data_IF_780427513303
#
_entry.id   IF_780427513303
#
_cell.length_a   1.000
_cell.length_b   1.000
_cell.length_c   1.000
_cell.angle_alpha   90.00
_cell.angle_beta   90.00
_cell.angle_gamma   90.00
#
_symmetry.space_group_name_H-M   'P 1'
#
loop_
_entity.id
_entity.type
_entity.pdbx_description
1 polymer ?
#
# COMPACT_ATOMS: atom_id res chain seq x y z
N UNK A 1 -12.40 3.95 -19.46
CA UNK A 1 -11.51 3.31 -20.48
C UNK A 1 -10.66 4.16 -21.26
N UNK A 2 -9.15 3.58 -21.40
CA UNK A 2 -7.97 4.71 -21.89
C UNK A 2 -8.39 5.14 -23.77
N UNK A 3 -9.07 5.87 -24.22
CA UNK A 3 -9.63 6.66 -25.26
C UNK A 3 -8.78 5.78 -26.99
N UNK A 4 -7.53 5.17 -26.68
CA UNK A 4 -6.81 5.09 -27.39
C UNK A 4 -6.02 3.86 -26.67
N UNK A 5 -5.82 2.85 -27.61
CA UNK A 5 -4.73 1.50 -27.13
C UNK A 5 -3.47 2.15 -27.03
N UNK A 6 -2.70 1.27 -25.66
CA UNK A 6 -1.03 1.64 -25.64
C UNK A 6 -0.73 1.30 -26.72
N UNK A 7 0.84 2.35 -27.45
CA UNK A 7 1.60 2.03 -28.65
C UNK A 7 2.17 0.64 -28.57
N UNK A 8 3.08 0.01 -28.98
CA UNK A 8 3.37 -1.53 -29.00
C UNK A 8 4.31 -1.58 -27.84
N UNK A 9 4.18 -2.04 -26.73
CA UNK A 9 5.22 -1.93 -25.95
C UNK A 9 6.20 -2.95 -25.56
N UNK A 10 7.36 -2.40 -25.49
CA UNK A 10 8.61 -4.11 -25.01
C UNK A 10 8.78 -4.14 -23.70
N UNK A 11 9.18 -5.30 -23.52
CA UNK A 11 8.61 -5.64 -21.96
C UNK A 11 10.55 -6.66 -22.34
N UNK A 12 11.09 -6.15 -21.37
CA UNK A 12 11.94 -7.14 -21.09
C UNK A 12 12.30 -7.67 -19.69
N UNK A 13 11.76 -9.59 -19.80
CA UNK A 13 11.88 -10.39 -18.85
C UNK A 13 12.68 -10.86 -17.99
N UNK A 14 13.31 -10.70 -17.33
CA UNK A 14 14.41 -11.28 -16.64
C UNK A 14 13.75 -12.69 -15.50
N UNK A 15 14.41 -13.51 -15.19
CA UNK A 15 15.04 -14.27 -14.02
C UNK A 15 15.50 -13.80 -13.41
N UNK A 16 14.93 -13.93 -11.46
CA UNK A 16 15.94 -13.99 -10.28
C UNK A 16 16.58 -14.73 -9.92
N UNK A 17 17.77 -14.72 -9.73
CA UNK A 17 19.17 -15.58 -9.00
C UNK A 17 18.98 -14.73 -7.44
N UNK A 18 18.97 -15.38 -6.78
CA UNK A 18 18.70 -14.66 -5.20
C UNK A 18 18.96 -15.42 -4.16
N UNK A 19 19.61 -14.99 -3.17
CA UNK A 19 19.28 -16.58 -1.86
C UNK A 19 18.65 -16.34 -1.25
N UNK A 20 17.40 -15.88 -1.23
CA UNK A 20 16.47 -16.00 0.00
C UNK A 20 15.03 -16.45 -0.90
N UNK A 21 14.61 -16.63 -0.02
CA UNK A 21 12.98 -17.17 0.45
C UNK A 21 11.71 -16.32 0.69
N UNK A 22 9.88 -17.12 0.71
CA UNK A 22 9.33 -16.82 1.16
C UNK A 22 8.69 -14.95 0.84
N UNK A 23 8.57 -14.30 2.15
CA UNK A 23 8.21 -13.12 2.21
C UNK A 23 9.08 -11.77 2.08
N UNK A 24 10.79 -12.37 2.54
CA UNK A 24 11.76 -11.83 2.20
C UNK A 24 12.10 -11.52 0.43
N UNK A 25 11.88 -12.91 0.00
CA UNK A 25 12.16 -12.65 -1.28
C UNK A 25 11.21 -11.87 -2.28
N UNK A 26 10.07 -11.89 -1.80
CA UNK A 26 9.18 -10.43 -2.06
C UNK A 26 9.53 -9.43 -1.79
N UNK A 27 10.33 -8.74 -0.55
CA UNK A 27 10.79 -7.71 -0.40
C UNK A 27 11.93 -7.18 -0.82
N UNK A 28 13.06 -8.36 -1.37
CA UNK A 28 13.71 -7.92 -2.12
C UNK A 28 14.13 -7.74 -3.45
N UNK A 29 12.86 -8.93 -3.83
CA UNK A 29 12.63 -8.15 -5.58
C UNK A 29 11.82 -6.91 -5.58
N UNK A 30 10.93 -6.48 -4.83
CA UNK A 30 10.29 -5.02 -4.69
C UNK A 30 11.45 -4.06 -4.81
N UNK A 31 12.10 -3.85 -4.06
CA UNK A 31 13.11 -2.82 -3.60
C UNK A 31 14.11 -3.10 -4.92
N UNK A 32 14.45 -3.98 -5.71
CA UNK A 32 15.21 -4.21 -7.20
C UNK A 32 14.72 -3.71 -7.99
N UNK A 33 13.27 -3.87 -7.98
CA UNK A 33 12.27 -3.17 -8.87
C UNK A 33 12.42 -1.17 -9.11
N UNK A 34 12.73 -1.16 -7.88
CA UNK A 34 12.80 0.58 -7.23
C UNK A 34 13.96 0.78 -7.75
N UNK A 35 15.04 0.10 -7.70
CA UNK A 35 16.42 0.42 -7.73
C UNK A 35 16.60 0.35 -9.13
N UNK A 36 16.42 -0.54 -9.89
CA UNK A 36 16.36 -0.57 -11.71
C UNK A 36 15.55 0.57 -11.98
N UNK A 37 14.51 0.83 -11.03
CA UNK A 37 14.19 2.29 -11.97
C UNK A 37 14.22 3.33 -12.13
N UNK A 38 15.36 3.62 -10.73
CA UNK A 38 16.47 4.79 -10.65
C UNK A 38 17.52 4.27 -11.21
N UNK A 39 17.82 3.21 -11.78
CA UNK A 39 19.43 3.43 -12.76
C UNK A 39 19.05 3.57 -13.73
N UNK A 40 17.97 2.87 -14.30
CA UNK A 40 17.75 2.80 -15.91
C UNK A 40 16.51 3.63 -16.28
N UNK A 41 16.00 4.30 -15.27
CA UNK A 41 14.73 5.01 -16.03
C UNK A 41 13.85 4.10 -16.39
N UNK A 42 14.07 2.94 -16.26
CA UNK A 42 12.41 2.18 -17.16
C UNK A 42 11.89 1.95 -15.73
N UNK A 43 10.53 1.78 -15.78
CA UNK A 43 9.63 0.91 -15.25
C UNK A 43 9.49 -0.29 -14.82
N UNK A 44 10.21 -0.87 -13.68
CA UNK A 44 10.22 -1.72 -13.30
C UNK A 44 9.50 -2.75 -12.29
N UNK A 45 8.85 -4.04 -12.59
CA UNK A 45 7.35 -4.61 -11.86
C UNK A 45 8.26 -5.96 -11.88
N UNK A 46 7.41 -7.04 -10.76
CA UNK A 46 7.59 -7.76 -10.51
C UNK A 46 6.40 -8.80 -11.28
N UNK A 47 6.96 -10.05 -11.41
CA UNK A 47 6.39 -11.04 -12.25
C UNK A 47 6.30 -12.32 -11.28
N UNK A 48 5.28 -12.20 -10.83
CA UNK A 48 5.28 -13.78 -9.42
C UNK A 48 6.68 -13.14 -8.37
N UNK A 49 7.37 -14.27 -8.43
CA UNK A 49 8.36 -15.10 -7.25
C UNK A 49 9.71 -14.91 -7.91
N UNK A 50 10.03 -15.10 -9.44
CA UNK A 50 11.04 -15.46 -9.50
C UNK A 50 11.46 -14.36 -10.81
N UNK A 51 10.42 -13.71 -11.20
CA UNK A 51 10.99 -12.78 -12.36
C UNK A 51 10.89 -11.11 -11.97
N UNK A 52 11.17 -10.49 -12.96
CA UNK A 52 11.00 -9.22 -13.03
C UNK A 52 11.03 -8.44 -14.51
N UNK A 53 9.78 -7.32 -14.56
CA UNK A 53 9.26 -7.18 -16.39
C UNK A 53 9.97 -5.91 -15.91
N UNK A 54 10.33 -5.64 -17.21
CA UNK A 54 11.06 -4.19 -17.44
C UNK A 54 10.33 -3.66 -18.56
N UNK A 55 9.84 -2.47 -18.29
CA UNK A 55 8.83 -1.93 -19.70
C UNK A 55 9.72 -0.60 -20.23
N UNK A 56 9.91 -0.93 -21.73
CA UNK A 56 10.91 -0.26 -22.60
C UNK A 56 10.19 0.22 -23.39
N UNK A 57 9.90 1.87 -23.67
CA UNK A 57 9.15 3.07 -23.76
C UNK A 57 9.91 3.77 -24.43
N UNK A 58 10.85 3.89 -25.44
CA UNK A 58 11.58 4.98 -25.85
C UNK A 58 12.76 4.21 -26.16
N UNK A 59 13.49 3.15 -26.42
CA UNK A 59 14.39 2.28 -26.94
C UNK A 59 15.44 2.34 -26.09
N UNK A 60 15.22 2.15 -24.59
CA UNK A 60 16.31 2.11 -23.69
C UNK A 60 16.59 1.01 -23.56
N UNK A 61 18.37 1.07 -23.73
CA UNK A 61 19.50 -0.24 -24.26
C UNK A 61 18.78 -0.73 -22.73
N UNK A 62 18.51 -1.95 -22.64
CA UNK A 62 18.61 -3.19 -21.42
C UNK A 62 19.14 -4.18 -21.18
N UNK A 63 20.30 -4.40 -20.59
CA UNK A 63 21.31 -5.49 -20.83
C UNK A 63 20.65 -6.84 -20.55
N UNK A 64 21.99 -8.06 -21.48
CA UNK A 64 21.12 -8.78 -21.05
C UNK A 64 21.43 -9.85 -19.42
N UNK A 65 22.11 -9.20 -18.87
CA UNK A 65 22.40 -9.53 -17.34
C UNK A 65 22.65 -8.23 -16.30
N UNK A 66 22.02 -8.26 -15.57
CA UNK A 66 22.07 -7.27 -14.49
C UNK A 66 22.61 -8.14 -12.89
N UNK A 67 22.97 -6.85 -12.10
CA UNK A 67 23.47 -7.57 -10.73
C UNK A 67 23.67 -6.43 -9.87
N UNK A 68 22.64 -6.25 -8.61
CA UNK A 68 22.53 -5.22 -8.07
C UNK A 68 22.36 -5.86 -6.50
N UNK A 69 22.56 -5.05 -5.32
CA UNK A 69 22.50 -5.25 -3.99
C UNK A 69 21.76 -4.65 -3.57
N UNK A 70 20.52 -5.17 -3.32
CA UNK A 70 19.52 -4.05 -2.46
C UNK A 70 19.37 -5.27 -0.88
N UNK A 71 19.07 -4.25 -0.10
CA UNK A 71 19.16 -4.27 2.10
C UNK A 71 19.75 -5.88 2.32
N UNK A 72 21.28 -5.64 1.60
CA UNK A 72 22.74 -6.42 1.53
C UNK A 72 22.32 -8.19 1.05
N UNK A 73 21.31 -8.12 0.09
CA UNK A 73 21.53 -9.40 -0.51
C UNK A 73 21.62 -9.14 -1.99
N UNK A 74 22.50 -10.04 -2.82
CA UNK A 74 22.97 -9.60 -3.91
C UNK A 74 21.70 -10.51 -5.03
N UNK A 75 21.34 -9.90 -6.36
CA UNK A 75 20.42 -10.26 -6.93
C UNK A 75 20.86 -10.35 -8.05
N UNK A 76 20.83 -11.12 -9.18
CA UNK A 76 21.50 -11.63 -10.52
C UNK A 76 20.13 -11.32 -11.30
N UNK A 77 20.36 -10.62 -12.59
CA UNK A 77 18.91 -10.86 -13.51
C UNK A 77 19.60 -12.05 -14.51
N UNK A 78 19.13 -12.10 -14.89
CA UNK A 78 19.05 -12.47 -16.57
C UNK A 78 18.00 -12.46 -16.93
N UNK A 79 18.55 -11.91 -18.52
CA UNK A 79 16.86 -11.51 -19.66
C UNK A 79 17.02 -12.97 -20.16
N UNK A 80 15.07 -13.55 -19.96
CA UNK A 80 14.80 -14.34 -20.44
C UNK A 80 14.10 -14.20 -22.07
N UNK A 81 13.63 -12.97 -21.96
CA UNK A 81 12.64 -12.69 -23.15
C UNK A 81 13.09 -11.24 -23.10
N UNK A 82 13.09 -10.50 -24.84
CA UNK A 82 12.91 -9.20 -24.92
C UNK A 82 12.31 -8.76 -26.02
N UNK A 83 11.04 -8.57 -26.25
CA UNK A 83 10.25 -8.07 -27.04
C UNK A 83 9.34 -7.22 -27.21
N UNK A 84 8.35 -7.21 -28.21
CA UNK A 84 6.62 -6.43 -28.29
C UNK A 84 5.83 -7.56 -27.40
N UNK A 85 4.79 -6.82 -26.31
CA UNK A 85 4.01 -7.41 -26.06
C UNK A 85 2.81 -7.64 -27.08
N UNK A 86 2.81 -9.07 -26.85
CA UNK A 86 1.86 -9.58 -27.22
C UNK A 86 0.65 -9.77 -26.47
N UNK A 87 -0.63 -8.74 -26.95
CA UNK A 87 -1.96 -8.33 -25.82
C UNK A 87 -2.90 -9.53 -25.92
N UNK A 88 -2.95 -10.54 -26.26
CA UNK A 88 -3.30 -11.81 -25.84
C UNK A 88 -2.88 -13.20 -24.83
N UNK A 89 -1.12 -12.15 -25.21
CA UNK A 89 -0.65 -13.35 -23.50
C UNK A 89 -0.64 -12.71 -22.13
N UNK A 90 -1.20 -13.35 -21.52
CA UNK A 90 -1.71 -13.05 -20.07
C UNK A 90 -0.80 -12.29 -19.64
N UNK A 91 0.60 -13.08 -19.53
CA UNK A 91 1.82 -12.21 -18.64
C UNK A 91 2.56 -10.97 -18.83
N UNK A 92 2.17 -10.81 -20.35
CA UNK A 92 2.24 -9.29 -21.07
C UNK A 92 1.71 -8.25 -20.49
N UNK A 93 -0.17 -8.76 -20.43
CA UNK A 93 -0.78 -7.28 -19.67
C UNK A 93 -0.78 -7.34 -18.76
N UNK A 94 -0.28 -8.42 -17.75
CA UNK A 94 -0.22 -8.40 -16.20
C UNK A 94 0.90 -7.35 -16.04
N UNK A 95 2.48 -7.45 -16.80
CA UNK A 95 3.56 -6.60 -16.22
C UNK A 95 3.11 -5.21 -16.37
N UNK A 96 2.73 -4.97 -18.07
CA UNK A 96 1.56 -3.93 -18.22
C UNK A 96 0.57 -2.66 -17.06
N UNK A 97 0.00 -4.17 -17.00
CA UNK A 97 -1.38 -3.69 -15.63
C UNK A 97 -0.57 -3.21 -14.64
N UNK A 98 0.59 -3.55 -14.15
CA UNK A 98 1.45 -3.62 -12.79
C UNK A 98 1.95 -2.00 -13.25
N UNK A 99 2.58 -2.19 -13.78
CA UNK A 99 3.39 -0.49 -14.84
C UNK A 99 2.64 0.41 -14.83
N UNK A 100 1.33 0.68 -15.42
CA UNK A 100 -0.06 1.16 -15.41
C UNK A 100 -0.21 2.04 -14.24
N UNK A 101 -0.69 0.50 -13.50
CA UNK A 101 -0.79 0.85 -11.72
C UNK A 101 -0.03 1.56 -10.93
N UNK A 102 1.16 1.68 -11.11
CA UNK A 102 2.55 2.41 -10.77
C UNK A 102 2.04 3.75 -11.03
N UNK A 103 2.07 4.02 -12.18
CA UNK A 103 2.30 5.26 -12.59
C UNK A 103 0.82 6.30 -12.00
N UNK A 104 -0.18 5.89 -12.30
CA UNK A 104 -1.77 6.17 -11.99
C UNK A 104 -1.22 6.28 -10.03
N UNK A 105 -0.78 5.55 -9.43
CA UNK A 105 -0.37 6.20 -8.40
C UNK A 105 0.70 6.87 -8.18
N UNK A 106 1.43 6.88 -9.30
CA UNK A 106 2.51 8.34 -9.05
C UNK A 106 1.97 9.58 -9.14
N UNK A 107 0.88 9.83 -10.31
CA UNK A 107 0.28 10.75 -10.31
C UNK A 107 -1.00 11.00 -9.28
N UNK A 108 -1.48 9.95 -8.76
CA UNK A 108 -2.51 10.22 -7.10
C UNK A 108 -1.60 11.28 -6.17
N UNK A 109 -0.19 10.54 -6.11
CA UNK A 109 0.82 11.56 -4.91
C UNK A 109 1.37 12.40 -5.44
N UNK A 110 1.18 13.09 -6.65
CA UNK A 110 1.47 14.41 -6.95
C UNK A 110 0.49 15.13 -7.28
N UNK A 111 -0.88 14.59 -6.94
CA UNK A 111 -2.32 15.33 -6.50
C UNK A 111 -2.16 15.63 -5.45
N UNK A 112 -1.43 14.97 -4.59
CA UNK A 112 -1.76 15.13 -2.78
C UNK A 112 -2.12 14.41 -1.67
N UNK A 113 -2.64 13.57 -2.86
CA UNK A 113 -3.47 11.99 -2.24
C UNK A 113 -2.28 11.15 -1.71
N UNK A 114 -3.09 10.41 -0.43
CA UNK A 114 -2.19 9.54 0.45
C UNK A 114 -2.68 8.26 -0.39
N UNK A 115 -1.98 7.28 -0.48
CA UNK A 115 -2.19 5.90 -1.48
C UNK A 115 -1.10 5.38 -0.72
N UNK A 116 -2.55 3.90 -0.49
CA UNK A 116 -2.10 3.03 0.06
C UNK A 116 -2.63 1.68 -0.79
N UNK A 117 -1.77 1.12 -1.47
CA UNK A 117 -2.09 -0.19 -2.28
C UNK A 117 -3.09 0.36 -2.94
N UNK A 118 -3.88 0.01 -3.19
CA UNK A 118 -5.33 0.02 -4.06
C UNK A 118 -6.34 1.21 -3.79
N UNK A 119 -5.93 2.21 -3.13
CA UNK A 119 -6.95 3.15 -2.49
C UNK A 119 -6.21 4.66 -2.19
N UNK A 120 -6.95 5.78 -2.44
CA UNK A 120 -6.48 6.89 -2.53
C UNK A 120 -7.34 7.30 -1.87
N UNK A 121 -6.63 8.62 -0.81
CA UNK A 121 -7.49 9.48 -0.13
C UNK A 121 -7.26 10.90 0.02
N UNK A 122 -8.41 11.36 0.12
CA UNK A 122 -7.55 13.02 0.18
C UNK A 122 -7.05 13.56 1.63
N UNK A 123 -6.41 14.61 1.67
CA UNK A 123 -5.59 14.65 2.76
C UNK A 123 -6.68 15.64 3.80
N UNK A 124 -8.05 15.77 3.43
CA UNK A 124 -8.80 16.71 4.30
C UNK A 124 -9.98 15.67 4.90
N UNK A 125 -10.23 15.87 6.23
CA UNK A 125 -11.13 15.18 6.47
C UNK A 125 -13.14 15.48 6.41
N UNK A 126 -13.74 14.96 6.01
CA UNK A 126 -15.35 15.36 6.19
C UNK A 126 -16.02 15.35 7.21
N UNK A 127 -15.20 14.54 8.07
CA UNK A 127 -15.68 14.29 9.42
C UNK A 127 -14.69 14.40 10.54
N UNK A 128 -14.47 15.43 11.32
CA UNK A 128 -13.73 15.77 12.64
C UNK A 128 -14.46 15.65 14.10
N UNK A 129 -13.64 14.81 14.61
CA UNK A 129 -14.13 14.85 16.14
C UNK A 129 -12.82 14.49 16.89
N UNK A 130 -12.85 14.40 18.16
CA UNK A 130 -11.74 14.06 19.42
C UNK A 130 -10.98 13.21 18.69
N UNK A 131 -12.12 11.98 18.58
CA UNK A 131 -10.94 10.72 18.38
C UNK A 131 -11.09 10.44 17.02
N UNK A 132 -11.46 10.64 15.89
CA UNK A 132 -11.56 10.08 14.82
C UNK A 132 -12.02 10.91 13.78
N UNK A 133 -11.23 10.72 12.72
CA UNK A 133 -11.48 11.68 11.16
C UNK A 133 -11.52 10.40 10.10
N UNK A 134 -12.77 11.27 8.98
CA UNK A 134 -12.89 10.42 8.56
C UNK A 134 -12.88 10.92 7.22
N UNK A 135 -11.52 10.52 6.10
CA UNK A 135 -10.77 10.91 5.07
C UNK A 135 -12.04 10.12 3.83
N UNK A 136 -12.55 10.93 2.32
CA UNK A 136 -12.64 11.08 1.48
C UNK A 136 -11.73 10.31 0.56
N UNK A 137 -12.25 9.02 -0.29
CA UNK A 137 -11.41 8.49 -1.35
C UNK A 137 -11.64 7.73 -2.09
N UNK A 138 -11.02 6.85 -3.17
CA UNK A 138 -11.62 5.67 -3.80
C UNK A 138 -10.39 5.04 -3.80
N UNK A 139 -11.16 3.65 -3.68
CA UNK A 139 -9.99 2.21 -4.61
C UNK A 139 -10.07 2.07 -6.48
N UNK A 140 -8.76 2.14 -6.10
CA UNK A 140 -9.00 1.77 -7.72
C UNK A 140 -8.25 0.66 -8.45
N UNK A 141 -9.07 0.07 -9.52
CA UNK A 141 -7.90 -0.97 -10.31
C UNK A 141 -7.24 -1.12 -11.31
N UNK A 142 -6.68 -1.29 -12.23
CA UNK A 142 -6.04 -0.92 -13.47
C UNK A 142 -5.87 -2.50 -14.65
N UNK A 143 -6.92 -2.22 -15.45
CA UNK A 143 -6.61 -3.81 -16.36
C UNK A 143 -6.48 -3.34 -17.74
N UNK A 144 -5.82 -4.38 -18.40
CA UNK A 144 -5.34 -3.78 -19.82
C UNK A 144 -6.07 -5.48 -20.39
N UNK A 145 -6.70 -5.04 -21.57
CA UNK A 145 -7.44 -5.56 -22.53
C UNK A 145 -7.00 -6.36 -23.62
N UNK A 146 -7.16 -7.15 -24.23
CA UNK A 146 -6.90 -8.09 -25.41
C UNK A 146 -6.40 -6.92 -26.73
N UNK A 147 -6.82 -5.55 -26.60
CA UNK A 147 -6.66 -4.44 -27.67
C UNK A 147 -5.72 -3.81 -26.97
N UNK A 148 -5.13 -4.05 -26.41
CA UNK A 148 -4.50 -2.85 -25.50
C UNK A 148 -5.14 -1.86 -24.89
N UNK A 149 -6.32 -1.86 -24.90
CA UNK A 149 -7.11 -0.61 -24.30
C UNK A 149 -6.67 -0.65 -22.91
N UNK A 150 -6.42 0.08 -22.19
CA UNK A 150 -6.71 0.27 -20.31
C UNK A 150 -7.71 0.34 -19.85
N UNK A 151 -8.63 -0.70 -19.00
CA UNK A 151 -9.25 0.13 -18.13
C UNK A 151 -8.76 0.71 -16.63
N UNK A 152 -9.65 1.62 -16.32
CA UNK A 152 -9.29 2.11 -14.80
C UNK A 152 -10.85 2.04 -13.82
N UNK A 153 -10.63 1.27 -13.10
CA UNK A 153 -11.90 1.18 -12.52
C UNK A 153 -11.72 2.10 -10.89
N UNK A 154 -12.95 3.15 -10.50
CA UNK A 154 -12.33 3.91 -9.57
C UNK A 154 -14.08 3.40 -8.81
N UNK A 155 -13.91 3.51 -7.37
CA UNK A 155 -14.73 3.26 -6.59
C UNK A 155 -14.72 4.30 -5.27
N UNK A 156 -15.84 4.88 -5.40
CA UNK A 156 -15.48 6.25 -3.92
C UNK A 156 -15.57 5.47 -3.02
N UNK A 157 -14.82 5.32 -1.79
CA UNK A 157 -14.76 5.16 -1.02
C UNK A 157 -14.26 6.08 1.07
N UNK A 158 -14.58 5.52 1.98
CA UNK A 158 -13.96 6.54 3.22
C UNK A 158 -13.46 5.46 3.96
N UNK A 159 -12.30 6.49 4.45
CA UNK A 159 -11.35 5.49 5.25
C UNK A 159 -11.78 6.69 6.75
N UNK A 160 -11.87 5.58 7.31
CA UNK A 160 -11.96 6.23 9.32
C UNK A 160 -10.57 5.82 10.37
N UNK A 161 -10.40 7.00 10.61
CA UNK A 161 -8.92 6.41 11.35
C UNK A 161 -9.05 7.13 12.87
N UNK A 162 -8.38 6.85 13.52
CA UNK A 162 -8.23 7.15 14.93
C UNK A 162 -7.23 8.35 15.01
N UNK A 163 -7.59 9.21 15.60
CA UNK A 163 -7.11 10.74 15.94
C UNK A 163 -6.17 10.33 17.13
N UNK A 164 -6.21 9.36 18.14
CA UNK A 164 -5.92 9.14 19.12
C UNK A 164 -5.17 7.78 18.62
N UNK A 165 -4.02 7.47 19.19
CA UNK A 165 -2.89 6.17 19.61
C UNK A 165 -3.61 5.74 20.82
N UNK A 166 -3.71 4.05 20.53
CA UNK A 166 -3.59 3.36 21.50
C UNK A 166 -3.48 3.54 22.72
N UNK A 167 -2.40 4.33 22.66
CA UNK A 167 -1.49 4.63 24.42
C UNK A 167 -2.62 5.44 25.04
N UNK A 168 -2.54 6.45 23.99
CA UNK A 168 -3.90 8.02 24.09
C UNK A 168 -5.00 7.43 24.62
N UNK A 169 -5.55 6.89 23.90
CA UNK A 169 -6.79 5.91 24.03
C UNK A 169 -6.68 5.28 25.42
N UNK A 170 -6.25 5.27 26.03
CA UNK A 170 -6.16 4.80 27.27
C UNK A 170 -5.17 5.60 28.49
N UNK A 171 -5.51 7.22 28.11
CA UNK A 171 -4.78 8.05 29.06
C UNK A 171 -3.37 8.01 29.39
N UNK A 172 -2.67 7.10 28.27
CA UNK A 172 -1.07 6.75 28.76
C UNK A 172 -0.36 6.38 29.96
N UNK A 173 -1.48 5.01 29.87
CA UNK A 173 -1.13 4.57 31.45
C UNK A 173 -1.30 2.72 31.33
N UNK A 174 0.03 1.86 31.33
CA UNK A 174 0.34 0.81 31.27
C UNK A 174 -0.53 -0.23 31.90
N UNK A 175 -0.99 -0.08 33.22
CA UNK A 175 -1.89 -0.42 33.97
C UNK A 175 -3.85 -0.50 33.17
N UNK A 176 -3.69 0.59 32.97
CA UNK A 176 -5.32 0.85 32.18
C UNK A 176 -5.36 0.00 30.99
N UNK A 177 -4.48 0.25 29.88
CA UNK A 177 -3.78 -0.70 28.63
C UNK A 177 -3.88 -2.06 28.96
N UNK A 178 -3.17 -2.29 29.60
CA UNK A 178 -3.14 -3.73 30.65
C UNK A 178 -4.34 -4.35 30.54
N UNK A 179 -5.22 -3.87 31.37
CA UNK A 179 -6.50 -4.27 31.80
C UNK A 179 -7.50 -4.07 31.06
N UNK A 180 -7.17 -3.40 29.97
CA UNK A 180 -8.25 -3.30 28.69
C UNK A 180 -7.45 -4.09 27.91
N UNK A 181 -6.47 -4.94 27.79
CA UNK A 181 -6.07 -5.64 26.31
C UNK A 181 -7.20 -6.35 25.54
N UNK A 182 -8.11 -6.91 26.41
CA UNK A 182 -9.30 -8.02 25.58
C UNK A 182 -10.40 -7.10 24.50
N UNK A 183 -10.83 -5.89 24.90
CA UNK A 183 -11.23 -4.78 24.14
C UNK A 183 -10.62 -4.49 22.88
N UNK A 184 -9.43 -4.47 22.36
CA UNK A 184 -8.72 -4.31 21.26
C UNK A 184 -7.88 -5.75 20.95
N UNK A 185 -8.05 -6.62 22.01
CA UNK A 185 -7.28 -7.68 20.91
C UNK A 185 -8.38 -8.24 20.01
N UNK A 186 -7.36 -9.17 18.53
CA UNK A 186 -8.22 -9.65 17.27
C UNK A 186 -8.59 -8.28 16.86
N UNK A 187 -8.44 -6.91 16.82
CA UNK A 187 -9.06 -5.89 16.60
C UNK A 187 -8.12 -5.42 15.10
N UNK A 188 -8.37 -4.34 14.63
CA UNK A 188 -7.61 -4.08 13.52
C UNK A 188 -7.35 -2.51 13.92
N UNK A 189 -5.80 -2.32 13.58
CA UNK A 189 -5.12 -0.95 13.86
C UNK A 189 -3.96 -0.46 12.60
N UNK A 190 -3.45 0.06 12.75
CA UNK A 190 -2.62 0.42 11.98
C UNK A 190 -1.04 1.40 12.62
N UNK A 191 -0.08 0.41 11.83
CA UNK A 191 1.75 0.58 12.59
C UNK A 191 2.07 0.80 11.16
N UNK A 192 2.93 1.92 11.60
CA UNK A 192 3.83 1.96 10.11
C UNK A 192 3.25 2.59 8.76
N UNK A 193 2.01 2.63 8.57
CA UNK A 193 1.44 2.83 7.37
C UNK A 193 0.72 1.53 7.24
N UNK A 194 1.05 0.33 7.69
CA UNK A 194 0.14 -0.87 7.45
C UNK A 194 -0.83 -1.47 8.32
N UNK A 195 -1.79 -1.69 7.73
CA UNK A 195 -2.67 -2.82 8.46
C UNK A 195 -2.33 -3.59 9.31
N UNK A 196 -2.24 -4.27 10.03
CA UNK A 196 -2.78 -4.85 11.36
C UNK A 196 -3.62 -5.58 12.45
N UNK A 197 -3.21 -6.56 13.09
CA UNK A 197 -4.36 -7.53 13.78
C UNK A 197 -3.58 -7.16 15.25
N UNK A 198 -4.45 -6.80 15.90
CA UNK A 198 -3.35 -6.41 17.67
C UNK A 198 -3.48 -7.61 18.15
N UNK A 199 -2.66 -8.61 18.71
CA UNK A 199 -2.50 -9.85 19.30
C UNK A 199 -2.59 -9.54 20.95
N UNK A 200 -2.46 -8.10 21.50
CA UNK A 200 -2.60 -7.72 22.75
C UNK A 200 -1.33 -7.12 23.55
N UNK A 201 -1.38 -7.33 24.66
CA UNK A 201 -0.65 -6.48 25.44
C UNK A 201 0.37 -7.43 26.39
N UNK A 202 1.88 -7.09 26.35
CA UNK A 202 2.65 -7.83 26.77
C UNK A 202 2.97 -7.55 28.44
N UNK A 203 2.40 -8.28 29.29
CA UNK A 203 1.69 -7.86 30.71
C UNK A 203 3.25 -7.35 31.40
N UNK A 204 4.27 -8.00 31.21
CA UNK A 204 5.55 -8.08 32.57
C UNK A 204 6.85 -6.83 31.41
N UNK A 205 6.56 -7.03 30.25
CA UNK A 205 7.34 -6.38 29.30
C UNK A 205 7.32 -4.90 28.82
N UNK A 206 8.57 -4.33 28.79
CA UNK A 206 8.56 -2.51 28.34
C UNK A 206 9.31 -2.32 27.14
N UNK A 207 8.96 -0.73 26.38
CA UNK A 207 9.72 -1.25 24.95
C UNK A 207 10.96 -0.58 25.26
N UNK A 208 11.67 -0.31 26.83
CA UNK A 208 12.59 0.07 27.10
C UNK A 208 13.32 -1.36 27.38
N UNK A 209 12.94 -2.66 27.56
CA UNK A 209 13.87 -3.98 28.22
C UNK A 209 14.36 -4.13 27.10
N UNK A 210 15.59 -5.22 27.43
CA UNK A 210 16.44 -5.90 26.32
C UNK A 210 15.47 -6.97 26.11
N UNK A 211 15.71 -7.53 24.49
CA UNK A 211 14.62 -8.63 24.16
C UNK A 211 16.19 -9.59 23.29
N UNK A 212 15.70 -10.27 23.25
CA UNK A 212 16.71 -11.59 23.28
C UNK A 212 16.59 -11.81 21.54
N UNK A 213 15.02 -11.62 21.57
CA UNK A 213 14.57 -11.44 19.64
C UNK A 213 15.22 -10.87 18.98
N UNK A 214 15.60 -9.28 19.92
CA UNK A 214 16.61 -8.32 18.55
C UNK A 214 18.03 -8.74 19.45
N UNK A 215 18.31 -9.35 19.68
CA UNK A 215 19.88 -9.95 20.39
C UNK A 215 20.12 -8.71 21.37
N UNK A 216 19.57 -8.73 22.11
CA UNK A 216 19.82 -8.19 23.39
C UNK A 216 19.74 -6.75 23.56
N UNK A 217 19.06 -5.95 22.72
CA UNK A 217 18.58 -4.66 22.37
C UNK A 217 17.07 -4.80 22.94
N UNK A 218 17.16 -3.46 23.38
CA UNK A 218 15.51 -2.90 23.16
C UNK A 218 14.48 -2.53 22.01
N UNK A 219 13.58 -2.89 22.53
CA UNK A 219 12.54 -2.19 21.03
C UNK A 219 13.08 -0.91 20.66
N UNK A 220 13.30 -0.23 21.74
CA UNK A 220 13.24 1.45 21.05
C UNK A 220 14.73 1.44 20.60
N UNK A 221 15.88 1.03 20.97
CA UNK A 221 17.02 1.04 20.57
C UNK A 221 17.26 0.55 19.15
N UNK A 222 16.40 -0.87 19.18
CA UNK A 222 16.53 -1.34 17.45
C UNK A 222 15.57 0.13 16.76
N UNK A 223 14.35 -0.10 16.96
CA UNK A 223 13.68 1.16 16.03
C UNK A 223 14.40 2.47 15.79
N UNK A 224 15.10 3.16 17.20
CA UNK A 224 15.87 4.63 16.95
C UNK A 224 17.32 3.89 15.98
N UNK A 225 18.09 2.98 15.81
CA UNK A 225 18.89 2.48 14.95
C UNK A 225 18.36 2.55 13.64
N UNK A 226 17.21 2.20 12.99
CA UNK A 226 16.33 2.12 11.88
C UNK A 226 15.66 3.30 11.12
N UNK A 227 14.97 3.76 12.34
CA UNK A 227 14.70 5.12 12.13
C UNK A 227 14.08 6.23 13.26
N UNK A 228 15.24 7.20 13.67
CA UNK A 228 15.32 7.67 14.57
C UNK A 228 14.11 8.44 14.91
N UNK A 229 13.42 8.83 13.96
CA UNK A 229 12.36 9.90 14.34
C UNK A 229 11.07 8.86 14.27
N UNK A 230 11.31 7.62 14.17
CA UNK A 230 9.92 7.23 14.89
C UNK A 230 10.04 6.46 16.00
N UNK A 231 10.73 7.02 16.76
CA UNK A 231 10.83 6.79 18.42
C UNK A 231 10.87 8.32 19.09
N UNK A 232 10.71 9.06 18.26
CA UNK A 232 10.37 10.50 18.76
C UNK A 232 9.24 10.45 19.28
N UNK A 233 8.56 10.56 20.54
CA UNK A 233 7.71 10.70 21.42
C UNK A 233 6.74 9.52 22.42
N UNK A 234 7.83 8.18 22.06
CA UNK A 234 7.74 6.79 22.33
C UNK A 234 8.37 7.42 24.03
N UNK A 235 7.28 6.77 24.94
CA UNK A 235 7.91 6.80 26.69
C UNK A 235 8.22 5.28 26.73
N UNK A 236 9.47 5.77 27.40
CA UNK A 236 10.52 4.24 27.84
C UNK A 236 9.34 3.48 28.44
N UNK A 237 8.66 3.89 29.84
CA UNK A 237 7.61 3.60 30.42
C UNK A 237 6.29 2.89 29.69
N UNK A 238 6.48 2.72 28.00
CA UNK A 238 5.35 1.89 27.11
C UNK A 238 5.31 0.69 27.51
N UNK A 239 4.17 0.01 27.76
CA UNK A 239 4.16 -1.75 27.67
C UNK A 239 4.69 -2.07 26.45
N UNK A 240 5.31 -3.10 26.13
CA UNK A 240 5.25 -3.85 24.57
C UNK A 240 3.69 -4.16 23.92
N UNK A 241 2.91 -3.75 22.83
CA UNK A 241 2.04 -4.41 22.13
C UNK A 241 2.74 -5.36 21.34
N UNK A 242 2.27 -6.21 20.97
CA UNK A 242 2.46 -7.22 19.95
C UNK A 242 1.20 -7.44 18.91
N UNK A 243 1.17 -6.96 17.73
CA UNK A 243 0.92 -7.02 16.24
C UNK A 243 0.65 -8.61 15.68
N UNK A 244 0.28 -8.50 14.57
CA UNK A 244 0.06 -9.43 13.47
C UNK A 244 -0.01 -8.85 12.15
N UNK A 245 1.17 -8.54 11.22
CA UNK A 245 1.06 -8.25 9.79
C UNK A 245 1.55 -9.09 8.98
N UNK A 246 0.02 -9.85 8.11
CA UNK A 246 0.44 -11.11 7.12
C UNK A 246 0.76 -12.50 8.03
N UNK A 247 0.58 -12.57 8.96
CA UNK A 247 0.87 -13.56 9.91
C UNK A 247 2.37 -13.44 10.75
N UNK A 248 2.73 -12.50 10.78
CA UNK A 248 4.38 -12.57 11.17
C UNK A 248 4.20 -11.98 12.47
N UNK A 249 4.56 -11.96 13.66
CA UNK A 249 4.00 -11.41 15.03
C UNK A 249 5.37 -10.58 14.96
N UNK A 250 4.78 -9.02 15.12
CA UNK A 250 5.78 -8.46 15.46
C UNK A 250 5.41 -7.50 17.09
N UNK A 251 6.56 -6.60 17.70
CA UNK A 251 6.64 -6.02 18.35
C UNK A 251 6.37 -3.90 17.93
N UNK A 252 5.56 -3.54 18.65
CA UNK A 252 5.30 -1.85 18.54
C UNK A 252 5.40 -1.17 19.77
N UNK A 253 5.49 -0.14 20.14
CA UNK A 253 4.86 0.33 20.97
C UNK A 253 3.36 1.09 21.15
N UNK A 254 2.98 0.99 21.87
CA UNK A 254 1.32 1.62 21.73
C UNK A 254 1.28 2.90 21.48
N UNK A 255 1.96 3.68 21.22
CA UNK A 255 1.90 5.42 20.93
C UNK A 255 1.96 5.33 19.15
N UNK A 256 2.78 4.32 18.46
CA UNK A 256 2.76 3.94 17.53
C UNK A 256 1.47 3.26 16.60
N UNK A 257 0.17 2.73 17.52
CA UNK A 257 -0.47 1.83 16.85
C UNK A 257 -1.59 3.13 16.79
N UNK A 258 -2.75 2.77 15.76
CA UNK A 258 -3.83 3.96 16.04
C UNK A 258 -5.06 2.34 15.71
N UNK A 259 -5.88 3.00 16.07
CA UNK A 259 -7.23 2.15 16.18
C UNK A 259 -8.11 2.47 14.75
N UNK A 260 -8.40 0.86 14.25
CA UNK A 260 -9.55 1.00 12.78
C UNK A 260 -10.65 1.15 13.15
N UNK A 261 -11.88 2.10 13.22
CA UNK A 261 -13.01 2.27 13.95
C UNK A 261 -13.61 1.30 12.81
N UNK A 262 -14.73 0.27 13.27
CA UNK A 262 -15.71 -0.51 12.99
C UNK A 262 -17.03 0.52 12.88
N UNK A 263 -17.96 0.12 12.02
CA UNK A 263 -19.40 0.62 12.85
C UNK A 263 -19.89 0.77 13.71
N UNK A 264 -19.85 -0.35 14.53
CA UNK A 264 -19.68 -0.91 15.86
C UNK A 264 -19.63 -0.37 16.75
N UNK A 265 -17.64 0.29 16.55
CA UNK A 265 -17.15 0.54 17.55
C UNK A 265 -17.67 2.56 17.33
N UNK A 266 -17.47 2.92 16.25
CA UNK A 266 -18.62 4.29 15.99
C UNK A 266 -20.03 4.46 16.78
N UNK A 267 -20.89 3.97 16.73
CA UNK A 267 -21.87 3.61 17.48
C UNK A 267 -21.94 3.61 18.66
N UNK A 268 -20.76 2.89 19.49
CA UNK A 268 -20.45 2.89 21.04
C UNK A 268 -19.86 4.07 21.31
N UNK A 269 -19.24 4.87 20.65
CA UNK A 269 -18.44 6.42 20.54
C UNK A 269 -20.00 7.50 20.41
N UNK A 270 -21.03 7.13 19.67
CA UNK A 270 -22.16 8.31 19.39
C UNK A 270 -21.33 8.57 17.69
N UNK A 271 -20.70 7.97 17.41
CA UNK A 271 -20.29 8.62 15.93
C UNK A 271 -20.82 8.30 15.15
N UNK A 272 -21.47 7.07 14.93
CA UNK A 272 -21.98 6.17 13.40
C UNK A 272 -23.25 6.77 12.79
N UNK A 273 -24.03 7.61 13.34
CA UNK A 273 -24.71 8.71 12.46
C UNK A 273 -23.94 9.33 11.48
N UNK A 274 -23.26 10.27 11.94
CA UNK A 274 -22.48 11.39 11.26
C UNK A 274 -21.47 10.93 10.46
N UNK A 275 -20.33 9.68 11.17
CA UNK A 275 -19.78 9.16 9.77
C UNK A 275 -20.74 8.14 8.64
N UNK A 276 -21.86 7.56 9.20
CA UNK A 276 -22.66 6.73 8.09
C UNK A 276 -23.53 8.11 7.15
N UNK A 277 -23.89 9.09 7.67
CA UNK A 277 -24.27 10.44 6.76
C UNK A 277 -23.33 10.87 5.80
N UNK A 278 -22.08 11.04 6.40
CA UNK A 278 -20.99 11.58 5.18
C UNK A 278 -20.42 10.32 4.25
N UNK A 279 -20.33 8.68 4.99
CA UNK A 279 -20.29 8.30 4.10
C UNK A 279 -21.56 7.56 2.55
N UNK A 280 -22.43 7.17 3.08
CA UNK A 280 -23.16 6.98 2.45
C UNK A 280 -23.65 7.94 1.48
N UNK A 281 -23.47 7.57 -0.18
CA UNK A 281 -23.74 8.53 -1.15
C UNK A 281 -24.76 7.81 -2.22
N UNK A 282 -25.37 8.52 -2.35
CA UNK A 282 -26.52 7.76 -3.27
C UNK A 282 -25.56 7.34 -4.93
N UNK A 283 -26.44 6.89 -6.21
CA UNK A 283 -25.66 6.06 -6.95
C UNK A 283 -25.65 7.64 -7.76
N UNK A 284 -26.11 8.76 -8.51
CA UNK A 284 -25.75 9.74 -8.71
C UNK A 284 -24.44 10.74 -8.10
N UNK A 285 -24.05 10.45 -6.70
CA UNK A 285 -23.20 11.49 -6.20
C UNK A 285 -21.80 10.33 -5.87
N UNK A 286 -22.05 8.85 -6.14
CA UNK A 286 -21.44 8.48 -6.63
C UNK A 286 -20.54 8.27 -7.90
N UNK A 287 -21.32 8.23 -8.76
CA UNK A 287 -20.92 8.45 -10.14
C UNK A 287 -20.32 9.57 -10.13
N UNK A 288 -21.00 10.33 -9.76
CA UNK A 288 -20.00 12.43 -9.66
C UNK A 288 -18.71 12.54 -9.33
N UNK A 289 -18.71 11.29 -8.04
CA UNK A 289 -17.68 11.40 -7.30
C UNK A 289 -16.09 10.96 -7.62
N UNK A 290 -17.08 9.74 -8.76
CA UNK A 290 -16.06 8.83 -9.72
C UNK A 290 -15.53 9.41 -10.82
N UNK A 291 -16.31 10.19 -11.13
CA UNK A 291 -15.73 11.57 -12.23
C UNK A 291 -14.50 12.63 -12.01
N UNK A 292 -14.95 12.90 -10.51
CA UNK A 292 -14.01 13.96 -10.03
C UNK A 292 -12.66 13.49 -9.76
N UNK A 293 -12.61 12.06 -9.10
CA UNK A 293 -11.51 11.26 -8.88
C UNK A 293 -10.30 11.26 -10.50
N UNK A 294 -11.72 10.39 -10.91
CA UNK A 294 -10.92 10.23 -12.58
C UNK A 294 -10.58 11.34 -13.12
N UNK A 295 -10.78 12.59 -12.91
CA UNK A 295 -10.31 13.52 -13.58
C UNK A 295 -8.76 13.88 -13.06
N UNK A 296 -8.32 13.55 -11.97
CA UNK A 296 -6.88 13.55 -10.97
C UNK A 296 -6.29 12.87 -11.74
N UNK A 297 -6.66 11.68 -11.96
CA UNK A 297 -5.76 10.66 -13.28
C UNK A 297 -6.22 10.69 -14.65
N UNK A 298 -6.87 11.13 -15.07
CA UNK A 298 -7.28 11.23 -16.57
C UNK A 298 -6.08 11.03 -17.87
N UNK A 299 -5.26 11.92 -17.32
CA UNK A 299 -3.53 11.31 -18.01
C UNK A 299 -2.25 10.97 -16.91
N UNK A 300 -2.23 9.92 -17.30
CA UNK A 300 -1.27 9.40 -16.62
C UNK A 300 -0.22 9.24 -17.50
N UNK A 301 1.30 9.29 -17.04
CA UNK A 301 2.85 9.24 -17.77
C UNK A 301 2.92 7.65 -17.58
N UNK A 302 3.27 6.79 -18.74
CA UNK A 302 3.53 5.62 -18.84
C UNK A 302 4.79 5.27 -19.44
N UNK A 303 5.88 6.21 -18.40
CA UNK A 303 7.10 5.82 -19.39
C UNK A 303 7.28 6.73 -20.65
N UNK A 304 7.05 7.56 -20.68
CA UNK A 304 6.67 8.53 -21.90
C UNK A 304 5.67 8.71 -22.76
N UNK A 305 4.71 7.25 -22.60
CA UNK A 305 3.26 7.55 -23.64
C UNK A 305 2.36 7.90 -22.34
N UNK A 306 1.33 9.14 -23.12
CA UNK A 306 0.40 9.50 -22.12
C UNK A 306 -1.11 7.82 -22.34
N UNK A 307 -1.35 7.74 -21.39
CA UNK A 307 -2.53 7.11 -21.07
C UNK A 307 -3.57 8.49 -20.76
N UNK A 308 -4.35 8.31 -21.87
CA UNK A 308 -5.54 9.29 -21.57
C UNK A 308 -6.69 8.23 -21.43
N UNK A 309 -7.34 8.33 -20.11
CA UNK A 309 -8.79 7.99 -19.94
C UNK A 309 -10.10 9.19 -20.38
N UNK A 310 -10.84 8.20 -20.90
CA UNK A 310 -12.11 8.89 -21.22
C UNK A 310 -13.06 8.88 -19.83
N UNK A 311 -13.85 9.92 -19.67
CA UNK A 311 -14.39 10.26 -18.74
C UNK A 311 -16.07 9.27 -18.86
N UNK A 312 -16.21 8.63 -19.85
CA UNK A 312 -17.59 7.83 -20.02
C UNK A 312 -17.03 6.99 -19.33
N UNK A 313 -18.24 6.66 -18.15
CA UNK A 313 -18.52 5.36 -17.55
C UNK A 313 -18.71 4.16 -18.78
N UNK A 314 -17.82 3.36 -18.82
CA UNK A 314 -18.41 2.15 -19.07
C UNK A 314 -18.17 0.84 -17.94
N UNK A 315 -19.74 0.18 -18.06
CA UNK A 315 -20.37 -0.91 -17.02
C UNK A 315 -19.46 -2.36 -18.04
N UNK A 316 -18.23 -2.89 -17.05
CA UNK A 316 -18.05 -3.97 -17.58
C UNK A 316 -18.79 -4.94 -17.05
N UNK A 317 -19.22 -5.78 -17.67
CA UNK A 317 -20.06 -7.01 -17.63
C UNK A 317 -18.98 -8.40 -16.76
N UNK A 318 -19.59 -7.96 -15.51
CA UNK A 318 -18.15 -9.29 -14.79
C UNK A 318 -17.64 -8.72 -13.53
N UNK A 319 -18.73 -8.93 -12.48
CA UNK A 319 -18.77 -8.82 -11.07
C UNK A 319 -17.04 -9.66 -10.68
N UNK A 320 -16.81 -9.37 -9.53
CA UNK A 320 -15.62 -9.88 -8.50
C UNK A 320 -15.03 -10.71 -9.04
N UNK A 321 -14.19 -10.47 -8.67
CA UNK A 321 -12.18 -11.25 -9.32
C UNK A 321 -12.48 -11.66 -7.65
N UNK A 322 -12.93 -12.45 -6.75
CA UNK A 322 -12.54 -12.92 -5.56
C UNK A 322 -11.00 -13.24 -5.58
N UNK A 323 -10.19 -12.85 -4.74
CA UNK A 323 -8.65 -12.93 -4.47
C UNK A 323 -8.47 -14.41 -3.55
#
# INVERSE_FOLDING_TARGET
MSRRPLEPVVVARYSCLLGVEGAERYRVLSLACRRLEEELGVLAERMGYSSIGLVVIGGEEVPEELSLSVGGVSVRLRREMFGVVDWGEVWGRDVVKRAVGRAVKRALRGAGFHVEGLSAFEGRSVVEDERVSVYPGFSFSVEVLEDGHVALSINPRHRVVSRLTLWEEFGRSADRLRSASELFSGRRAVFRERTCVVGGVDEARLVSDRLEELGGVSLLEHCRRFDPGLVEGVDEGEPLVHVYVKGERLYCPPSLLRMIYTLEDLKAIGLSRRVQKAAQMSPDEQAKASLNYLSVVRRVDFGGQVVEFAPEMVELEGGWVEG
#
